data_IF_552519353909
#
_entry.id   IF_552519353909
#
_cell.length_a   1.000
_cell.length_b   1.000
_cell.length_c   1.000
_cell.angle_alpha   90.00
_cell.angle_beta   90.00
_cell.angle_gamma   90.00
#
_symmetry.space_group_name_H-M   'P 1'
#
loop_
_entity.id
_entity.type
_entity.pdbx_description
1 polymer ?
#
# COMPACT_ATOMS: atom_id res chain seq x y z
N UNK A 1 -3.62 7.86 -28.78
CA UNK A 1 -3.78 6.61 -29.20
C UNK A 1 -4.40 6.32 -29.97
N UNK A 2 -4.74 5.80 -30.41
CA UNK A 2 -5.66 4.54 -31.31
C UNK A 2 -6.43 4.10 -31.14
N UNK A 3 -8.13 3.63 -30.65
CA UNK A 3 -8.46 2.66 -30.68
C UNK A 3 -8.02 1.29 -31.26
N UNK A 4 -7.11 0.73 -30.50
CA UNK A 4 -7.12 -0.65 -30.87
C UNK A 4 -5.09 -1.35 -30.23
N UNK A 5 -4.27 -0.18 -29.78
CA UNK A 5 -2.99 -0.16 -29.28
C UNK A 5 -3.48 -1.21 -27.98
N UNK A 6 -2.85 -2.55 -27.47
CA UNK A 6 -2.82 -3.37 -26.77
C UNK A 6 -2.22 -2.29 -25.28
N UNK A 7 -3.00 -1.76 -24.41
CA UNK A 7 -2.37 -0.87 -23.51
C UNK A 7 -1.65 -1.69 -22.72
N UNK A 8 -1.61 -3.19 -22.11
CA UNK A 8 -0.61 -3.94 -21.90
C UNK A 8 0.87 -3.78 -22.42
N UNK A 9 0.61 -3.73 -23.74
CA UNK A 9 2.07 -4.03 -24.59
C UNK A 9 2.78 -2.67 -24.52
N UNK A 10 1.89 -1.23 -24.52
CA UNK A 10 2.93 -0.07 -24.18
C UNK A 10 3.00 -0.09 -22.87
N UNK A 11 2.66 -0.82 -21.85
CA UNK A 11 2.93 -0.74 -20.57
C UNK A 11 4.25 -1.73 -20.54
N UNK A 12 4.54 -2.49 -21.01
CA UNK A 12 5.73 -3.45 -21.12
C UNK A 12 6.79 -2.36 -22.32
N UNK A 13 6.36 -1.67 -23.10
CA UNK A 13 7.55 -1.24 -23.97
C UNK A 13 7.99 -0.30 -23.42
N UNK A 14 7.10 1.27 -22.96
CA UNK A 14 7.34 2.44 -22.41
C UNK A 14 7.39 2.60 -20.77
N UNK A 15 6.45 1.64 -20.21
CA UNK A 15 6.27 1.99 -18.48
C UNK A 15 8.11 1.59 -17.57
N UNK A 16 8.35 2.95 -17.45
CA UNK A 16 9.58 2.63 -16.57
C UNK A 16 9.11 2.11 -15.16
N UNK A 17 8.07 1.63 -14.49
CA UNK A 17 7.57 0.90 -13.14
C UNK A 17 8.14 -0.67 -13.79
N UNK A 18 9.16 -0.94 -12.98
CA UNK A 18 9.89 -2.78 -12.84
C UNK A 18 8.83 -3.76 -13.44
N UNK A 19 7.56 -3.85 -12.62
CA UNK A 19 6.68 -4.58 -12.39
C UNK A 19 5.84 -4.53 -13.66
N UNK A 20 5.67 -3.55 -14.26
CA UNK A 20 5.00 -3.49 -15.66
C UNK A 20 5.45 -4.39 -16.86
N UNK A 21 6.98 -4.88 -16.71
CA UNK A 21 7.70 -5.38 -17.44
C UNK A 21 6.74 -6.98 -17.86
N UNK A 22 6.68 -7.45 -16.38
CA UNK A 22 5.83 -8.96 -16.34
C UNK A 22 4.70 -8.54 -16.20
N UNK A 23 4.22 -8.03 -15.12
CA UNK A 23 2.42 -7.69 -15.20
C UNK A 23 1.72 -7.04 -16.29
N UNK A 24 2.12 -6.42 -17.30
CA UNK A 24 2.14 -5.70 -18.36
C UNK A 24 1.02 -4.36 -18.04
N UNK A 25 1.47 -3.69 -16.86
CA UNK A 25 0.68 -2.49 -16.13
C UNK A 25 -0.12 -2.92 -15.45
N UNK A 26 -0.62 -4.92 -15.18
CA UNK A 26 -1.85 -4.94 -14.59
C UNK A 26 -2.06 -5.06 -12.66
N UNK A 27 -2.76 -4.00 -12.10
CA UNK A 27 -2.52 -4.27 -10.94
C UNK A 27 -3.30 -4.86 -9.75
N UNK A 28 -4.55 -5.94 -10.75
CA UNK A 28 -5.44 -6.56 -10.29
C UNK A 28 -6.60 -5.35 -9.35
N UNK A 29 -7.53 -6.24 -8.05
CA UNK A 29 -8.57 -5.18 -7.71
C UNK A 29 -7.24 -4.98 -6.30
N UNK A 30 -7.41 -3.33 -6.49
CA UNK A 30 -6.92 -2.91 -5.01
C UNK A 30 -7.64 -1.61 -4.51
N UNK A 31 -7.90 -1.63 -3.05
CA UNK A 31 -8.33 -1.06 -2.50
C UNK A 31 -8.19 1.01 -2.38
N UNK A 32 -9.15 1.75 -2.41
CA UNK A 32 -8.33 3.18 -2.39
C UNK A 32 -7.20 3.36 -1.36
N UNK A 33 -7.46 3.18 -0.37
CA UNK A 33 -6.13 3.00 0.47
C UNK A 33 -4.96 2.47 0.03
N UNK A 34 -4.69 1.72 -1.43
CA UNK A 34 -3.57 0.56 -1.34
C UNK A 34 -2.51 1.68 -2.32
N UNK A 35 -2.95 2.80 -2.54
CA UNK A 35 -2.56 3.33 -3.93
C UNK A 35 -2.43 5.12 -3.58
N UNK A 36 -1.40 5.49 -4.15
CA UNK A 36 -1.20 7.05 -3.76
C UNK A 36 -2.70 8.11 -3.66
N UNK A 37 -3.05 8.93 -3.14
CA UNK A 37 -4.01 9.76 -3.25
C UNK A 37 -4.62 10.37 -4.85
N UNK A 38 -3.60 11.12 -5.44
CA UNK A 38 -3.91 11.19 -6.64
C UNK A 38 -3.97 10.13 -7.60
N UNK A 39 -3.77 8.98 -7.50
CA UNK A 39 -3.73 8.04 -8.78
C UNK A 39 -5.37 7.22 -8.19
N UNK A 40 -5.19 7.20 -6.89
CA UNK A 40 -6.80 6.61 -6.36
C UNK A 40 -7.84 7.13 -6.94
N UNK A 41 -7.69 8.78 -6.74
CA UNK A 41 -8.16 9.20 -6.99
C UNK A 41 -8.90 9.23 -8.40
N UNK A 42 -8.22 9.57 -9.23
CA UNK A 42 -8.36 9.19 -10.77
C UNK A 42 -8.72 8.07 -11.04
N UNK A 43 -8.69 6.99 -10.68
CA UNK A 43 -9.07 5.54 -10.60
C UNK A 43 -10.20 5.33 -10.48
N UNK A 44 -10.65 5.67 -9.48
CA UNK A 44 -12.24 5.29 -8.77
C UNK A 44 -13.17 6.62 -9.34
N UNK A 45 -13.05 7.57 -9.63
CA UNK A 45 -13.16 8.66 -10.79
C UNK A 45 -14.16 8.20 -11.98
N UNK A 46 -13.48 7.33 -12.78
CA UNK A 46 -13.55 6.80 -13.90
C UNK A 46 -14.37 6.01 -14.28
N UNK A 47 -14.97 5.65 -15.08
CA UNK A 47 -15.63 4.20 -15.51
C UNK A 47 -14.65 3.02 -16.14
N UNK A 48 -15.73 1.87 -15.93
CA UNK A 48 -15.01 0.97 -16.58
C UNK A 48 -14.39 1.13 -18.13
N UNK A 49 -13.66 0.74 -18.81
CA UNK A 49 -13.18 0.98 -19.74
C UNK A 49 -12.76 2.26 -20.26
N UNK A 50 -12.75 3.62 -19.70
CA UNK A 50 -12.05 4.57 -19.23
C UNK A 50 -10.64 4.49 -19.40
N UNK A 51 -9.95 5.75 -19.88
CA UNK A 51 -8.66 5.76 -19.92
C UNK A 51 -8.28 7.43 -19.38
N UNK A 52 -7.71 7.75 -18.34
CA UNK A 52 -7.18 9.01 -17.89
C UNK A 52 -6.46 9.73 -18.71
N UNK A 53 -6.75 10.72 -19.00
CA UNK A 53 -5.25 11.83 -19.32
C UNK A 53 -4.00 11.51 -18.00
N UNK A 54 -2.91 12.08 -18.28
CA UNK A 54 -1.72 12.01 -17.64
C UNK A 54 -2.13 12.39 -15.96
N UNK A 55 -1.68 11.38 -15.16
CA UNK A 55 -1.97 11.49 -13.59
C UNK A 55 -0.83 12.18 -13.28
N UNK A 56 -0.50 13.15 -12.36
CA UNK A 56 0.90 13.45 -11.86
C UNK A 56 1.26 13.08 -10.18
N UNK A 57 1.91 12.18 -10.42
CA UNK A 57 1.91 11.86 -8.50
C UNK A 57 3.70 12.40 -8.09
N UNK A 58 4.27 11.97 -7.13
CA UNK A 58 5.24 11.70 -6.26
C UNK A 58 6.68 10.79 -7.27
N UNK A 59 5.62 9.78 -8.29
CA UNK A 59 6.40 8.52 -8.70
C UNK A 59 6.84 9.25 -10.08
N UNK A 60 5.77 10.42 -10.94
CA UNK A 60 6.12 10.83 -11.94
C UNK A 60 4.69 11.13 -12.67
N UNK A 61 4.44 10.70 -13.96
CA UNK A 61 3.28 11.09 -14.58
C UNK A 61 2.62 9.25 -14.62
N UNK A 62 1.45 8.88 -14.43
CA UNK A 62 0.51 7.89 -14.49
C UNK A 62 -0.57 7.24 -15.72
N UNK A 63 -0.85 6.95 -16.79
CA UNK A 63 -1.96 6.52 -17.70
C UNK A 63 -2.36 5.65 -16.84
N UNK A 64 -3.66 5.73 -16.41
CA UNK A 64 -4.73 4.85 -16.10
C UNK A 64 -5.56 4.57 -16.90
N UNK A 65 -6.02 2.89 -16.60
CA UNK A 65 -7.11 2.46 -17.28
C UNK A 65 -7.79 1.62 -16.57
N UNK A 66 -9.16 1.92 -16.69
CA UNK A 66 -10.13 0.96 -15.81
C UNK A 66 -10.37 -0.40 -16.10
N UNK A 67 -10.02 -1.25 -15.74
CA UNK A 67 -10.39 -2.67 -16.51
C UNK A 67 -11.69 -3.21 -15.65
N UNK A 68 -12.05 -2.71 -14.65
CA UNK A 68 -12.96 -3.44 -13.83
C UNK A 68 -13.22 -2.44 -12.33
N UNK A 69 -14.84 -3.16 -12.21
CA UNK A 69 -14.94 -1.84 -11.08
C UNK A 69 -15.44 -3.20 -10.11
N UNK A 70 -15.13 -3.30 -8.21
CA UNK A 70 -16.25 -3.96 -7.68
C UNK A 70 -16.45 -2.77 -6.41
N UNK A 71 -17.96 -2.47 -6.80
CA UNK A 71 -18.64 -2.08 -5.87
C UNK A 71 -17.93 -2.37 -3.85
N UNK A 72 -18.21 -1.48 -3.35
CA UNK A 72 -17.53 -1.38 -2.00
C UNK A 72 -19.34 -2.07 -1.15
N UNK A 73 -19.03 -3.51 -0.97
CA UNK A 73 -19.66 -4.10 -0.66
C UNK A 73 -19.92 -3.67 1.14
N UNK A 74 -21.07 -2.71 1.40
CA UNK A 74 -21.39 -2.72 2.95
C UNK A 74 -21.65 -3.92 3.71
N UNK A 75 -20.48 -4.24 4.07
CA UNK A 75 -20.82 -5.59 5.03
C UNK A 75 -21.76 -5.19 6.39
N UNK A 76 -22.89 -5.59 6.58
CA UNK A 76 -23.51 -5.20 7.27
C UNK A 76 -23.17 -5.45 9.00
N UNK A 77 -23.16 -4.36 9.83
CA UNK A 77 -23.02 -4.79 11.25
C UNK A 77 -23.38 -6.03 11.85
N UNK A 78 -24.05 -7.07 11.33
CA UNK A 78 -24.84 -8.27 11.57
C UNK A 78 -23.58 -8.89 11.12
N UNK A 79 -22.99 -8.71 9.95
CA UNK A 79 -22.00 -9.91 9.31
C UNK A 79 -21.02 -9.56 10.00
N UNK A 80 -20.64 -8.04 10.57
CA UNK A 80 -19.04 -7.87 11.02
C UNK A 80 -18.67 -8.12 12.05
N UNK A 81 -20.15 -7.64 12.89
CA UNK A 81 -20.17 -8.17 14.41
C UNK A 81 -19.06 -9.05 15.33
N UNK A 82 -19.40 -10.47 14.32
CA UNK A 82 -18.23 -11.60 15.28
C UNK A 82 -16.77 -11.17 15.28
N UNK A 83 -16.52 -10.51 13.66
CA UNK A 83 -15.92 -10.10 13.70
C UNK A 83 -15.01 -9.10 14.18
N UNK A 84 -15.71 -8.23 14.28
CA UNK A 84 -15.00 -7.04 15.22
C UNK A 84 -14.93 -7.59 16.67
N UNK A 85 -15.91 -8.28 17.36
CA UNK A 85 -16.11 -9.01 18.68
C UNK A 85 -14.79 -9.62 18.86
N UNK A 86 -14.29 -10.32 17.76
CA UNK A 86 -12.94 -11.50 17.75
C UNK A 86 -12.02 -9.90 18.09
N UNK A 87 -11.53 -9.58 17.05
CA UNK A 87 -10.63 -8.60 16.83
C UNK A 87 -10.82 -7.63 18.44
N UNK A 88 -11.69 -7.13 18.64
CA UNK A 88 -11.85 -6.42 20.46
C UNK A 88 -11.20 -7.16 21.26
N UNK A 89 -11.84 -8.06 21.25
CA UNK A 89 -11.53 -9.66 22.14
C UNK A 89 -9.63 -9.80 22.41
N UNK A 90 -9.24 -9.65 21.47
CA UNK A 90 -7.88 -10.11 21.02
C UNK A 90 -7.21 -8.73 20.98
N UNK A 91 -7.46 -7.82 20.75
CA UNK A 91 -6.82 -6.10 21.05
C UNK A 91 -6.64 -6.45 22.51
N UNK A 92 -7.84 -6.18 23.53
CA UNK A 92 -8.22 -6.22 25.20
C UNK A 92 -6.90 -7.47 25.80
N UNK A 93 -6.99 -8.56 25.30
CA UNK A 93 -6.18 -9.92 25.33
C UNK A 93 -4.86 -9.31 25.13
N UNK A 94 -4.00 -8.59 24.18
CA UNK A 94 -2.70 -8.06 24.07
C UNK A 94 -2.11 -7.13 24.63
N UNK A 95 -3.37 -5.91 25.45
CA UNK A 95 -2.99 -4.68 26.04
C UNK A 95 -3.00 -5.41 27.56
N UNK A 96 -3.29 -6.52 27.91
CA UNK A 96 -3.26 -7.54 29.33
C UNK A 96 -2.31 -8.10 29.51
N UNK A 97 -1.91 -8.83 28.57
CA UNK A 97 -0.80 -9.77 28.45
C UNK A 97 0.49 -8.49 28.40
N UNK A 98 0.74 -7.75 27.70
CA UNK A 98 1.66 -6.71 27.17
C UNK A 98 1.81 -5.70 28.93
N UNK A 99 0.61 -5.61 29.58
CA UNK A 99 1.15 -5.17 30.86
C UNK A 99 1.15 -6.12 32.59
N UNK A 100 0.68 -7.41 31.94
CA UNK A 100 1.21 -8.40 32.99
C UNK A 100 2.89 -8.63 32.69
N UNK A 101 3.39 -8.77 31.56
CA UNK A 101 4.88 -8.78 30.54
C UNK A 101 5.56 -7.78 31.23
N UNK A 102 5.15 -6.15 31.51
CA UNK A 102 5.81 -4.96 32.01
C UNK A 102 5.86 -4.93 33.43
N UNK A 103 4.55 -6.29 34.15
CA UNK A 103 4.81 -6.15 35.78
C UNK A 103 5.88 -7.36 35.63
N UNK A 104 5.87 -8.52 35.08
CA UNK A 104 6.45 -9.11 35.64
C UNK A 104 8.15 -8.69 35.25
N UNK A 105 8.77 -8.13 34.21
CA UNK A 105 9.73 -7.57 34.01
C UNK A 105 10.56 -6.38 34.71
N UNK A 106 9.49 -6.26 35.22
CA UNK A 106 9.90 -5.09 36.86
C UNK A 106 10.40 -6.10 37.95
N UNK A 107 9.75 -6.44 37.88
CA UNK A 107 9.95 -7.95 38.85
C UNK A 107 11.26 -9.33 39.00
N UNK A 108 11.67 -9.25 37.69
CA UNK A 108 12.53 -10.14 37.43
C UNK A 108 13.77 -9.50 36.89
N UNK A 109 15.00 -10.15 37.51
CA UNK A 109 16.50 -9.40 36.94
C UNK A 109 16.32 -10.46 35.46
N UNK A 110 16.04 -9.63 34.80
CA UNK A 110 16.72 -10.17 33.60
C UNK A 110 18.16 -9.56 33.09
N UNK A 111 18.65 -10.60 33.07
CA UNK A 111 20.15 -11.12 32.42
C UNK A 111 19.80 -11.15 30.83
N UNK A 112 20.42 -9.80 29.88
CA UNK A 112 20.30 -10.23 28.67
C UNK A 112 21.73 -10.44 28.79
N UNK A 113 22.00 -11.58 28.00
CA UNK A 113 23.20 -12.05 27.22
C UNK A 113 23.09 -12.01 25.99
N UNK A 114 23.02 -11.39 24.95
CA UNK A 114 22.98 -11.53 23.71
C UNK A 114 24.42 -10.14 23.35
N UNK A 115 25.47 -10.77 22.62
CA UNK A 115 26.63 -9.46 21.93
C UNK A 115 25.96 -8.38 21.33
N UNK A 116 26.07 -7.66 21.45
CA UNK A 116 25.86 -6.44 21.12
C UNK A 116 25.28 -6.24 19.85
N UNK A 117 23.80 -5.69 19.66
CA UNK A 117 23.32 -5.97 17.78
C UNK A 117 24.68 -4.77 17.46
N UNK A 118 25.34 -5.29 16.25
CA UNK A 118 25.99 -4.44 15.84
C UNK A 118 25.26 -2.67 15.45
N UNK A 119 25.91 -1.90 16.34
CA UNK A 119 25.47 -0.27 15.71
C UNK A 119 25.55 -0.08 14.03
N UNK A 120 24.35 0.52 13.60
CA UNK A 120 24.43 1.03 12.30
C UNK A 120 24.01 -0.20 11.50
N UNK A 121 22.64 -0.50 11.38
CA UNK A 121 22.02 -0.06 9.80
C UNK A 121 20.78 0.50 9.92
N UNK A 122 21.03 1.83 10.02
CA UNK A 122 20.32 3.04 10.06
C UNK A 122 19.59 2.89 8.38
N UNK A 123 18.70 2.23 8.57
CA UNK A 123 17.61 2.83 7.58
C UNK A 123 16.96 4.21 7.69
N UNK A 124 16.83 5.07 6.63
CA UNK A 124 17.15 6.23 6.81
C UNK A 124 15.52 6.38 6.77
N UNK A 125 15.12 7.42 7.53
CA UNK A 125 13.75 7.99 7.57
C UNK A 125 13.19 8.29 6.02
N UNK A 126 11.36 7.64 5.48
CA UNK A 126 11.24 7.76 4.74
C UNK A 126 10.25 9.14 5.10
N UNK A 127 10.87 10.83 4.90
CA UNK A 127 10.29 12.01 4.68
C UNK A 127 11.33 12.95 3.88
N UNK A 128 10.27 14.20 3.23
CA UNK A 128 9.58 13.91 2.24
C UNK A 128 9.47 14.87 0.99
N UNK A 129 9.54 14.59 -0.14
CA UNK A 129 9.52 14.95 -1.38
C UNK A 129 11.00 15.79 -1.98
N UNK A 130 10.32 16.75 -3.22
CA UNK A 130 11.59 17.57 -3.36
C UNK A 130 12.44 17.07 -4.65
N UNK A 131 12.75 16.72 -5.92
CA UNK A 131 12.89 17.42 -6.82
C UNK A 131 14.33 17.57 -7.02
N UNK A 132 14.90 17.07 -8.71
CA UNK A 132 16.00 18.10 -9.76
C UNK A 132 16.92 17.33 -9.76
N UNK A 133 16.99 16.80 -11.07
CA UNK A 133 18.43 17.00 -12.22
C UNK A 133 19.43 17.69 -11.66
N UNK A 134 20.34 17.72 -12.94
CA UNK A 134 20.51 17.24 -13.99
C UNK A 134 21.59 16.08 -15.45
N UNK A 135 21.86 16.11 -16.35
CA UNK A 135 22.37 15.76 -17.79
C UNK A 135 23.81 15.36 -16.88
N UNK A 136 24.17 14.15 -17.64
CA UNK A 136 25.54 14.55 -18.74
C UNK A 136 25.06 13.50 -19.91
#
# INVERSE_FOLDING_TARGET
MKKGEDFGKLAQEISEDPSAKENKGDLDFFRKEAMVPEFSNAAFGMKKGEISDPVRSDFGFHVIKVTDRKDAETVTLEKAKPQLLAFLKNQKKQAAVEEVIKGVREKAEVKINLPEPPAAAAAPAPAPGAITAPAK
#
